data_IF_519475678056
#
_entry.id   IF_519475678056
#
_cell.length_a   1.000
_cell.length_b   1.000
_cell.length_c   1.000
_cell.angle_alpha   90.00
_cell.angle_beta   90.00
_cell.angle_gamma   90.00
#
_symmetry.space_group_name_H-M   'P 1'
#
loop_
_entity.id
_entity.type
_entity.pdbx_description
1 polymer ?
#
# COMPACT_ATOMS: atom_id res chain seq x y z
N UNK A 1 16.15 0.55 5.47
CA UNK A 1 16.39 1.48 4.36
C UNK A 1 16.53 0.63 3.01
N UNK A 2 17.09 -0.49 2.68
CA UNK A 2 17.51 -0.75 1.39
C UNK A 2 16.88 -1.15 0.39
N UNK A 3 15.42 -2.17 1.04
CA UNK A 3 14.67 -2.44 -0.20
C UNK A 3 13.66 -1.07 -0.82
N UNK A 4 13.20 -0.46 0.34
CA UNK A 4 12.65 0.93 -0.15
C UNK A 4 13.05 2.18 -0.71
N UNK A 5 14.47 2.31 -0.17
CA UNK A 5 15.65 3.13 -0.70
C UNK A 5 15.94 3.01 -2.40
N UNK A 6 16.12 1.48 -3.02
CA UNK A 6 16.18 1.39 -4.27
C UNK A 6 15.15 1.95 -5.25
N UNK A 7 13.86 1.85 -4.28
CA UNK A 7 12.67 2.13 -4.66
C UNK A 7 12.17 3.35 -5.12
N UNK A 8 13.08 4.40 -3.85
CA UNK A 8 12.81 5.15 -3.52
C UNK A 8 13.24 6.53 -4.82
N UNK A 9 14.27 5.59 -5.22
CA UNK A 9 15.13 6.47 -6.52
C UNK A 9 14.19 6.21 -7.79
N UNK A 10 14.19 5.45 -7.58
CA UNK A 10 13.15 4.83 -8.78
C UNK A 10 12.01 5.49 -9.15
N UNK A 11 11.12 5.63 -7.64
CA UNK A 11 10.01 6.35 -7.82
C UNK A 11 10.03 8.08 -7.47
N UNK A 12 10.93 8.32 -6.55
CA UNK A 12 11.53 9.66 -6.71
C UNK A 12 11.58 10.34 -8.45
N UNK A 13 12.25 9.51 -8.97
CA UNK A 13 12.86 10.22 -10.41
C UNK A 13 11.21 9.78 -11.17
N UNK A 14 10.54 9.55 -10.98
CA UNK A 14 8.97 8.92 -11.90
C UNK A 14 7.85 9.52 -11.36
N UNK A 15 7.86 10.51 -10.08
CA UNK A 15 6.74 11.34 -9.45
C UNK A 15 6.97 12.35 -8.17
N UNK A 16 8.23 12.72 -7.70
CA UNK A 16 8.66 13.65 -6.86
C UNK A 16 9.53 14.40 -7.39
N UNK A 17 9.84 15.11 -8.34
CA UNK A 17 10.14 16.15 -8.92
C UNK A 17 8.19 16.84 -8.68
N UNK A 18 8.71 17.41 -6.89
CA UNK A 18 7.64 18.38 -6.78
C UNK A 18 6.87 19.60 -8.16
N UNK A 19 5.81 19.12 -8.64
CA UNK A 19 5.18 20.18 -9.23
C UNK A 19 4.84 21.50 -8.67
N UNK A 20 5.53 22.73 -8.61
CA UNK A 20 6.38 23.78 -8.47
C UNK A 20 4.97 24.25 -8.39
N UNK A 21 3.50 23.69 -7.96
CA UNK A 21 2.87 23.92 -7.25
C UNK A 21 2.68 23.31 -5.81
N UNK A 22 3.74 23.57 -4.60
CA UNK A 22 3.30 22.96 -3.86
C UNK A 22 1.73 23.03 -2.99
N UNK A 23 1.44 21.70 -2.88
CA UNK A 23 0.41 21.89 -1.89
C UNK A 23 0.83 22.58 -0.62
N UNK A 24 -0.32 23.54 -0.66
CA UNK A 24 0.22 24.57 0.68
C UNK A 24 0.13 22.95 2.12
N UNK A 25 1.50 22.56 2.72
CA UNK A 25 1.53 22.17 3.85
C UNK A 25 0.48 22.49 4.58
N UNK A 26 -0.37 21.84 5.00
CA UNK A 26 -1.52 22.35 5.65
C UNK A 26 -0.42 22.36 6.87
N UNK A 27 -1.13 23.63 7.91
CA UNK A 27 -0.09 24.07 9.22
C UNK A 27 -0.47 22.97 9.71
N UNK A 28 0.75 22.49 10.45
CA UNK A 28 0.57 21.43 11.33
C UNK A 28 -0.10 21.93 12.36
N UNK A 29 -1.72 20.70 12.54
CA UNK A 29 -2.30 20.98 13.33
C UNK A 29 -2.19 21.27 14.85
N UNK A 30 -2.80 22.04 15.32
CA UNK A 30 -2.48 22.04 16.96
C UNK A 30 -3.53 21.09 17.29
N UNK A 31 -2.81 20.07 17.47
CA UNK A 31 -3.71 18.48 18.21
C UNK A 31 -4.04 18.80 19.67
N UNK A 32 -5.14 18.92 19.93
CA UNK A 32 -5.69 19.52 21.27
C UNK A 32 -5.19 17.69 22.66
N UNK A 33 -4.95 18.74 23.42
CA UNK A 33 -4.80 17.07 24.52
C UNK A 33 -6.30 16.09 24.61
N UNK A 34 -6.61 15.88 23.66
CA UNK A 34 -7.91 14.90 23.19
C UNK A 34 -6.99 13.21 22.57
N UNK A 35 -6.27 13.83 22.33
CA UNK A 35 -5.39 12.29 22.04
C UNK A 35 -4.88 11.38 23.46
N UNK A 36 -4.62 11.39 24.28
CA UNK A 36 -4.52 10.75 25.43
C UNK A 36 -5.30 10.04 25.56
N UNK A 37 -6.16 9.91 25.44
CA UNK A 37 -7.31 8.47 25.91
C UNK A 37 -7.04 7.27 24.82
N UNK A 38 -6.97 7.98 23.34
CA UNK A 38 -6.48 7.14 22.58
C UNK A 38 -5.29 6.28 22.51
N UNK A 39 -4.12 7.01 22.99
CA UNK A 39 -2.72 6.45 23.24
C UNK A 39 -3.25 5.61 24.36
N UNK A 40 -3.71 6.02 25.79
CA UNK A 40 -4.07 5.39 27.15
C UNK A 40 -4.63 3.59 26.53
N UNK A 41 -5.50 3.95 25.86
CA UNK A 41 -6.31 2.66 25.25
C UNK A 41 -5.50 1.87 24.35
N UNK A 42 -4.86 2.44 23.48
CA UNK A 42 -3.82 1.60 22.41
C UNK A 42 -2.73 0.53 23.57
N UNK A 43 -2.31 1.23 24.41
CA UNK A 43 -0.94 1.49 25.34
C UNK A 43 -2.16 0.12 26.59
N UNK A 44 -3.34 -0.04 26.79
CA UNK A 44 -3.72 -0.75 27.84
C UNK A 44 -4.09 -2.31 26.99
N UNK A 45 -4.34 -2.24 25.44
CA UNK A 45 -4.84 -3.19 24.68
C UNK A 45 -3.35 -4.20 24.53
N UNK A 46 -2.29 -3.51 24.14
CA UNK A 46 -0.71 -3.69 23.88
C UNK A 46 -0.65 -4.08 25.08
N UNK A 47 -0.36 -4.11 26.19
CA UNK A 47 -0.11 -4.71 27.25
C UNK A 47 -0.53 -5.90 28.24
N UNK A 48 -2.19 -5.37 27.88
CA UNK A 48 -3.17 -6.84 27.85
C UNK A 48 -2.92 -8.22 26.98
N UNK A 49 -2.38 -7.73 25.82
CA UNK A 49 -1.97 -8.71 24.72
C UNK A 49 -0.48 -9.12 25.09
N UNK A 50 0.13 -8.36 25.59
CA UNK A 50 1.61 -8.95 26.09
C UNK A 50 1.87 -10.03 26.97
N UNK A 51 0.53 -9.83 28.01
CA UNK A 51 0.65 -10.54 29.23
C UNK A 51 0.20 -12.25 28.60
N UNK A 52 -0.90 -12.02 28.06
CA UNK A 52 -1.88 -13.12 27.15
C UNK A 52 -0.84 -13.73 26.20
N UNK A 53 0.48 -13.43 25.53
CA UNK A 53 1.81 -13.86 24.70
C UNK A 53 2.70 -14.36 26.56
N UNK A 54 2.79 -14.29 26.96
CA UNK A 54 3.52 -14.50 28.41
C UNK A 54 3.49 -15.21 28.48
N UNK A 55 2.39 -15.31 29.06
CA UNK A 55 1.12 -16.73 29.55
C UNK A 55 1.29 -18.38 28.38
N UNK A 56 1.22 -17.72 27.04
CA UNK A 56 1.35 -18.75 25.95
C UNK A 56 2.40 -19.22 25.19
N UNK A 57 3.76 -18.16 25.73
CA UNK A 57 5.61 -18.52 25.59
C UNK A 57 5.97 -17.69 26.53
N UNK A 58 6.95 -18.94 27.16
CA UNK A 58 7.79 -18.95 28.16
C UNK A 58 8.79 -18.01 27.36
N UNK A 59 9.80 -16.74 28.35
CA UNK A 59 10.61 -16.07 27.79
C UNK A 59 10.50 -15.49 26.83
N UNK A 60 10.21 -13.98 26.97
CA UNK A 60 10.47 -12.89 25.75
C UNK A 60 10.59 -11.56 26.65
N UNK A 61 11.84 -10.96 26.25
CA UNK A 61 12.00 -9.64 27.37
C UNK A 61 11.43 -8.64 27.11
N UNK A 62 11.09 -8.31 28.75
CA UNK A 62 10.37 -7.33 29.08
C UNK A 62 9.98 -6.34 28.30
N UNK A 63 8.60 -5.69 27.91
CA UNK A 63 8.66 -4.12 27.17
C UNK A 63 8.16 -4.05 28.88
N UNK A 64 8.75 -2.82 29.37
CA UNK A 64 8.39 -2.22 30.42
C UNK A 64 7.28 -1.21 30.20
N UNK A 65 6.22 -1.19 31.36
CA UNK A 65 5.21 -0.83 30.88
C UNK A 65 5.62 1.13 30.96
N UNK A 66 6.55 1.42 32.09
CA UNK A 66 7.10 3.08 32.14
C UNK A 66 7.57 2.96 30.66
N UNK A 67 8.42 2.26 30.00
CA UNK A 67 9.19 2.64 28.62
C UNK A 67 8.74 2.63 27.73
N UNK A 68 7.31 2.07 27.46
CA UNK A 68 6.30 2.59 26.75
C UNK A 68 5.30 3.55 26.84
N UNK A 69 4.89 3.67 28.55
CA UNK A 69 4.21 5.09 28.68
C UNK A 69 5.33 6.45 28.31
N UNK A 70 6.73 6.32 29.01
CA UNK A 70 7.61 7.25 28.05
C UNK A 70 7.55 7.63 26.43
N UNK A 71 7.14 6.66 26.01
CA UNK A 71 7.47 6.82 24.21
C UNK A 71 6.16 6.89 23.78
N UNK A 72 4.99 6.36 24.26
CA UNK A 72 3.45 6.62 23.98
C UNK A 72 3.12 7.36 24.59
N UNK A 73 3.54 8.90 23.83
CA UNK A 73 2.47 9.82 23.92
C UNK A 73 1.97 10.54 22.98
N UNK A 74 0.73 11.30 23.30
CA UNK A 74 0.10 12.20 22.33
C UNK A 74 1.27 12.96 21.54
N UNK A 75 1.99 13.48 21.89
CA UNK A 75 2.69 14.19 21.29
C UNK A 75 3.61 13.57 20.38
N UNK A 76 4.52 12.14 20.91
CA UNK A 76 4.72 11.43 20.18
C UNK A 76 4.14 11.09 18.68
N UNK A 77 2.80 10.67 18.86
CA UNK A 77 1.81 10.63 18.04
C UNK A 77 1.93 10.96 17.26
N UNK A 78 1.30 12.20 17.46
CA UNK A 78 0.88 13.81 16.23
C UNK A 78 2.16 13.85 15.99
N UNK A 79 3.29 13.72 16.15
CA UNK A 79 4.77 13.85 15.68
C UNK A 79 4.63 13.03 14.56
N UNK A 80 4.90 12.00 14.88
CA UNK A 80 5.10 10.62 13.41
C UNK A 80 3.96 10.54 13.12
N UNK A 81 2.73 10.76 13.35
CA UNK A 81 1.47 10.48 12.37
C UNK A 81 2.25 11.67 11.47
N UNK A 82 2.04 12.87 11.67
CA UNK A 82 2.81 14.12 10.94
C UNK A 82 3.62 13.38 9.58
N UNK A 83 5.01 12.50 10.23
CA UNK A 83 6.00 12.11 10.02
C UNK A 83 5.51 11.30 8.55
N UNK A 84 4.65 9.96 8.97
CA UNK A 84 4.32 9.36 8.05
C UNK A 84 3.46 9.65 6.64
N UNK A 85 3.05 11.16 6.88
CA UNK A 85 2.24 11.71 6.01
C UNK A 85 2.89 12.18 5.14
N UNK A 86 3.97 12.82 5.54
CA UNK A 86 4.67 14.13 4.74
C UNK A 86 5.78 13.25 3.95
N UNK A 87 6.51 12.22 4.75
CA UNK A 87 7.95 11.32 4.30
C UNK A 87 7.08 10.53 3.76
N UNK A 88 7.08 9.10 4.58
CA UNK A 88 6.19 7.80 3.97
C UNK A 88 5.42 7.67 2.87
N UNK A 89 4.23 8.44 3.26
CA UNK A 89 2.70 8.37 2.22
C UNK A 89 3.17 8.33 1.06
N UNK A 90 3.59 9.74 0.80
CA UNK A 90 3.71 10.28 -0.53
C UNK A 90 4.75 9.21 -1.77
N UNK A 91 5.52 8.36 -0.86
CA UNK A 91 6.24 7.29 -1.97
C UNK A 91 5.02 5.94 -2.18
N UNK A 92 4.40 6.15 -0.84
CA UNK A 92 3.26 4.49 -0.69
C UNK A 92 1.98 5.36 -0.62
N UNK A 93 1.17 5.73 -1.60
CA UNK A 93 0.03 6.14 -0.88
C UNK A 93 -1.14 5.13 -0.73
N UNK A 94 -1.02 4.73 0.22
CA UNK A 94 -1.68 3.20 0.78
C UNK A 94 -3.13 3.77 1.60
N UNK A 95 -3.12 4.56 2.53
CA UNK A 95 -4.08 5.42 3.31
C UNK A 95 -4.38 6.87 2.61
N UNK A 96 -5.97 7.10 2.87
CA UNK A 96 -6.60 8.47 2.45
C UNK A 96 -6.15 9.23 3.25
N UNK A 97 -5.28 10.56 2.99
CA UNK A 97 -5.09 11.18 3.99
C UNK A 97 -6.14 12.06 4.44
N UNK A 98 -6.81 13.08 3.94
CA UNK A 98 -7.98 13.26 3.89
C UNK A 98 -9.05 13.02 5.13
N UNK A 99 -9.59 11.95 4.67
CA UNK A 99 -9.68 10.95 5.62
C UNK A 99 -9.44 10.68 6.87
N UNK A 100 -7.94 10.20 7.24
CA UNK A 100 -7.48 9.58 8.08
C UNK A 100 -7.56 10.51 9.20
N UNK A 101 -8.48 10.03 10.31
CA UNK A 101 -8.65 10.62 11.84
C UNK A 101 -7.94 9.27 12.92
N UNK A 102 -6.78 10.17 13.19
CA UNK A 102 -6.13 9.79 14.66
C UNK A 102 -6.67 9.10 15.79
N UNK A 103 -8.33 10.07 16.05
CA UNK A 103 -8.88 10.04 17.33
C UNK A 103 -10.11 8.68 16.65
N UNK A 104 -10.43 8.35 15.27
CA UNK A 104 -11.30 7.56 15.12
C UNK A 104 -10.49 6.19 14.13
N UNK A 105 -9.72 6.54 13.90
CA UNK A 105 -9.24 4.82 13.03
C UNK A 105 -8.55 4.26 14.14
N UNK A 106 -8.58 2.44 13.79
CA UNK A 106 -8.85 1.55 14.46
C UNK A 106 -7.46 1.53 14.98
N UNK A 107 -7.05 1.13 16.04
CA UNK A 107 -5.90 1.17 17.13
C UNK A 107 -4.79 0.19 16.51
N UNK A 108 -5.09 -0.70 15.54
CA UNK A 108 -3.78 -1.39 14.83
C UNK A 108 -3.37 -0.40 13.48
N UNK A 109 -4.19 0.24 13.01
CA UNK A 109 -3.76 1.13 11.65
C UNK A 109 -3.07 2.25 12.45
N UNK A 110 -3.46 2.85 13.52
CA UNK A 110 -2.99 3.79 14.07
C UNK A 110 -1.34 3.74 15.07
N UNK A 111 -1.05 2.45 15.30
CA UNK A 111 0.13 2.09 15.63
C UNK A 111 1.30 1.80 14.37
N UNK A 112 0.21 1.28 13.31
CA UNK A 112 1.33 0.61 12.19
C UNK A 112 1.82 1.99 11.36
N UNK A 113 0.67 3.24 11.37
CA UNK A 113 1.04 4.34 11.12
C UNK A 113 2.12 5.17 11.93
N UNK A 114 2.00 5.38 13.36
CA UNK A 114 3.17 5.61 14.65
C UNK A 114 4.21 5.17 14.15
N UNK A 115 4.47 3.58 14.41
CA UNK A 115 5.75 2.80 14.20
C UNK A 115 6.54 3.97 12.75
N UNK A 116 5.62 3.80 11.69
CA UNK A 116 5.89 3.64 10.23
C UNK A 116 6.39 5.86 10.11
N UNK A 117 5.78 6.69 10.98
CA UNK A 117 6.35 7.57 10.92
C UNK A 117 7.59 7.95 12.01
N UNK A 118 7.66 6.92 12.93
CA UNK A 118 8.74 7.06 14.13
C UNK A 118 10.28 6.75 13.49
N UNK A 119 10.45 6.24 12.53
CA UNK A 119 11.50 5.74 11.72
C UNK A 119 11.73 7.52 10.69
N UNK A 120 11.02 8.52 10.71
CA UNK A 120 11.56 9.81 9.81
C UNK A 120 11.56 10.62 11.02
N UNK A 121 11.03 10.87 12.02
CA UNK A 121 11.15 11.94 13.17
C UNK A 121 12.56 11.91 13.31
N UNK A 122 12.88 13.26 13.90
CA UNK A 122 14.16 13.73 14.42
C UNK A 122 14.75 12.67 15.33
N UNK A 123 15.70 12.34 15.53
CA UNK A 123 16.31 11.22 16.62
C UNK A 123 16.42 11.85 17.94
N UNK A 124 15.28 11.83 18.38
CA UNK A 124 15.34 11.68 19.66
C UNK A 124 14.84 10.43 20.70
N UNK A 125 14.91 10.82 22.33
CA UNK A 125 14.84 9.43 22.79
C UNK A 125 13.71 8.32 22.97
N UNK A 126 12.60 9.36 22.57
CA UNK A 126 11.74 9.06 22.37
C UNK A 126 10.93 7.85 20.85
N UNK A 127 11.82 9.08 19.40
CA UNK A 127 11.64 8.39 18.14
C UNK A 127 12.90 6.77 18.30
N UNK A 128 13.27 6.97 18.91
CA UNK A 128 14.50 5.95 18.44
C UNK A 128 13.77 4.56 19.52
N UNK A 129 13.39 4.74 20.88
CA UNK A 129 12.65 3.84 21.67
C UNK A 129 11.43 3.10 21.36
N UNK A 130 10.58 3.61 20.04
CA UNK A 130 9.83 3.20 19.49
C UNK A 130 10.02 1.67 19.15
N UNK A 131 10.82 1.71 18.49
CA UNK A 131 11.65 0.54 17.50
C UNK A 131 11.30 -0.42 18.52
N UNK A 132 11.86 -0.24 19.87
CA UNK A 132 11.92 -1.71 20.82
C UNK A 132 10.19 -2.07 20.99
N UNK A 133 9.27 -1.27 20.63
CA UNK A 133 8.00 -2.21 20.48
C UNK A 133 7.34 -2.38 19.39
N UNK A 134 8.07 -2.16 17.97
CA UNK A 134 8.05 -3.20 16.36
C UNK A 134 7.15 -4.35 16.58
N UNK A 135 8.36 -5.10 17.28
CA UNK A 135 7.88 -6.97 17.68
C UNK A 135 6.41 -6.92 18.12
N UNK A 136 6.33 -6.88 19.10
CA UNK A 136 5.02 -6.66 20.31
C UNK A 136 3.71 -6.04 19.25
N UNK A 137 3.82 -4.96 18.30
CA UNK A 137 2.85 -3.86 17.81
C UNK A 137 2.98 -5.46 16.81
N UNK A 138 3.78 -5.47 16.05
CA UNK A 138 3.51 -6.68 15.10
C UNK A 138 2.71 -7.94 15.40
N UNK A 139 3.14 -8.35 16.17
CA UNK A 139 2.04 -9.28 16.56
C UNK A 139 0.83 -8.95 17.19
N UNK A 140 0.56 -7.89 17.93
CA UNK A 140 -0.85 -7.26 18.18
C UNK A 140 -1.76 -7.45 16.57
N UNK A 141 -1.08 -5.96 15.77
CA UNK A 141 -0.98 -5.78 14.42
C UNK A 141 -2.23 -7.35 13.67
N UNK A 142 -1.22 -8.58 13.75
CA UNK A 142 -1.48 -9.33 13.31
C UNK A 142 -2.64 -10.53 14.26
N UNK A 143 -2.33 -10.04 14.97
CA UNK A 143 -3.71 -10.97 16.30
C UNK A 143 -5.21 -10.37 15.79
N UNK A 144 -4.94 -9.01 15.67
CA UNK A 144 -6.20 -8.29 15.29
C UNK A 144 -7.28 -8.06 13.67
N UNK A 145 -5.92 -8.52 13.13
CA UNK A 145 -5.81 -9.46 11.59
C UNK A 145 -6.83 -10.82 11.51
N UNK A 146 -6.12 -11.33 12.40
CA UNK A 146 -6.39 -13.03 12.74
C UNK A 146 -8.19 -13.07 12.89
N UNK A 147 -8.43 -12.23 14.01
CA UNK A 147 -9.86 -11.97 14.66
C UNK A 147 -10.81 -11.58 13.50
N UNK A 148 -10.37 -10.48 13.17
CA UNK A 148 -11.47 -10.02 11.68
C UNK A 148 -11.61 -10.84 10.79
N UNK A 149 -10.51 -11.78 10.34
CA UNK A 149 -10.34 -12.81 9.09
C UNK A 149 -11.72 -14.22 9.86
N UNK A 150 -11.35 -14.04 10.95
CA UNK A 150 -12.35 -15.54 11.78
C UNK A 150 -13.58 -15.01 11.93
N UNK A 151 -13.80 -13.96 12.14
CA UNK A 151 -15.23 -13.25 12.16
C UNK A 151 -15.79 -12.86 10.63
N UNK A 152 -15.19 -12.88 9.47
CA UNK A 152 -15.61 -12.93 8.57
C UNK A 152 -16.55 -11.96 8.05
N UNK A 153 -16.57 -10.43 8.45
CA UNK A 153 -17.35 -9.56 8.06
C UNK A 153 -17.98 -9.57 7.04
N UNK A 154 -19.32 -8.60 6.22
CA UNK A 154 -19.50 -7.57 5.22
C UNK A 154 -18.06 -6.64 5.21
N UNK A 155 -17.50 -6.41 4.05
CA UNK A 155 -16.74 -5.63 3.45
C UNK A 155 -17.58 -4.14 3.98
N UNK A 156 -18.53 -4.17 3.25
CA UNK A 156 -19.80 -2.75 3.08
C UNK A 156 -20.33 -2.18 3.94
N UNK A 157 -20.24 -3.49 5.80
CA UNK A 157 -20.88 -3.16 6.80
C UNK A 157 -19.51 -2.54 7.70
N UNK A 158 -18.29 -2.35 7.56
CA UNK A 158 -17.16 -2.15 8.41
C UNK A 158 -16.01 -1.96 7.89
N UNK A 159 -15.60 -0.27 7.47
CA UNK A 159 -14.80 0.01 7.11
C UNK A 159 -13.25 -0.46 8.26
N UNK A 160 -13.61 -0.57 9.05
CA UNK A 160 -12.39 -1.05 9.89
C UNK A 160 -11.58 -2.06 9.58
N UNK A 161 -12.04 -3.21 8.81
CA UNK A 161 -11.90 -3.83 7.97
C UNK A 161 -10.62 -3.58 6.87
N UNK A 162 -10.63 -2.77 6.17
CA UNK A 162 -9.26 -2.63 5.17
C UNK A 162 -8.26 -2.02 6.23
N UNK A 163 -8.87 -1.51 7.18
CA UNK A 163 -7.72 -0.63 8.17
C UNK A 163 -6.56 -1.57 8.79
N UNK A 164 -7.18 -2.77 9.54
CA UNK A 164 -6.15 -3.57 9.78
C UNK A 164 -5.69 -4.56 8.88
N UNK A 165 -5.98 -4.60 7.54
CA UNK A 165 -5.45 -5.08 6.35
C UNK A 165 -4.14 -4.11 6.23
N UNK A 166 -4.40 -2.70 6.31
CA UNK A 166 -3.70 -1.53 6.23
C UNK A 166 -2.72 -1.68 7.08
N UNK A 167 -2.93 -2.00 8.32
CA UNK A 167 -1.90 -1.90 9.40
C UNK A 167 -1.09 -3.04 9.22
N UNK A 168 -1.19 -4.29 8.49
CA UNK A 168 -0.61 -5.04 8.39
C UNK A 168 0.14 -5.19 7.15
N UNK A 169 0.01 -4.58 6.16
CA UNK A 169 1.00 -4.31 5.05
C UNK A 169 2.18 -3.09 5.15
N UNK A 170 1.63 -2.00 6.57
CA UNK A 170 2.58 -0.99 6.92
C UNK A 170 3.50 -2.02 7.74
N UNK A 171 2.92 -2.58 9.16
CA UNK A 171 4.14 -3.38 9.85
C UNK A 171 5.04 -4.39 8.86
N UNK A 172 4.36 -4.76 7.95
CA UNK A 172 5.50 -5.42 7.21
C UNK A 172 6.24 -5.05 6.42
N UNK A 173 6.11 -3.70 5.65
CA UNK A 173 6.65 -3.01 5.20
C UNK A 173 7.86 -2.24 5.48
N UNK A 174 7.62 -1.95 6.83
CA UNK A 174 8.41 -1.31 7.51
C UNK A 174 9.16 -2.43 8.05
N UNK A 175 8.75 -3.45 8.80
CA UNK A 175 10.01 -4.67 9.49
C UNK A 175 10.47 -5.22 8.18
N UNK A 176 10.12 -5.19 6.95
CA UNK A 176 11.26 -5.52 5.78
C UNK A 176 12.14 -4.43 5.20
N UNK A 177 12.35 -3.28 5.83
CA UNK A 177 12.66 -2.77 5.36
C UNK A 177 14.13 -2.08 6.46
N UNK A 178 14.04 -3.05 7.48
CA UNK A 178 15.04 -3.29 8.31
C UNK A 178 16.48 -4.28 7.85
N UNK A 179 17.91 -4.16 8.71
CA UNK A 179 18.16 -4.96 8.82
C UNK A 179 18.48 -6.31 9.48
N UNK A 180 17.57 -6.71 9.70
CA UNK A 180 17.67 -8.13 10.78
C UNK A 180 17.14 -9.45 9.45
N UNK A 181 18.28 -10.14 9.91
CA UNK A 181 17.47 -11.49 9.29
C UNK A 181 16.87 -12.20 9.43
N UNK A 182 16.90 -12.28 10.95
CA UNK A 182 15.43 -12.87 11.91
C UNK A 182 14.14 -12.15 11.34
N UNK A 183 14.07 -10.51 11.32
CA UNK A 183 13.52 -10.09 11.34
C UNK A 183 12.46 -10.20 9.83
N UNK A 184 13.13 -10.22 8.82
CA UNK A 184 12.73 -10.65 7.35
C UNK A 184 12.53 -12.01 6.97
N UNK A 185 13.30 -13.04 7.51
CA UNK A 185 12.89 -14.15 7.26
C UNK A 185 11.41 -14.47 8.24
N UNK A 186 11.15 -14.05 9.53
CA UNK A 186 9.70 -13.73 9.84
C UNK A 186 8.65 -13.49 8.74
N UNK A 187 8.98 -12.25 8.45
CA UNK A 187 7.93 -11.23 7.32
C UNK A 187 7.65 -12.27 6.33
N UNK A 188 9.18 -13.17 5.45
CA UNK A 188 8.39 -13.53 4.36
C UNK A 188 7.93 -15.05 4.69
N UNK A 189 8.35 -15.89 5.63
CA UNK A 189 7.61 -17.23 5.85
C UNK A 189 6.35 -17.18 6.74
N UNK A 190 6.19 -16.19 7.61
CA UNK A 190 4.81 -16.26 8.64
C UNK A 190 4.02 -14.99 7.85
N UNK A 191 4.62 -13.69 7.79
CA UNK A 191 3.46 -12.10 7.69
C UNK A 191 2.71 -12.44 6.52
N UNK A 192 3.63 -12.37 5.66
CA UNK A 192 3.32 -12.34 3.95
C UNK A 192 2.83 -13.22 3.88
N UNK A 193 2.44 -14.79 4.00
CA UNK A 193 1.32 -15.57 3.73
C UNK A 193 0.33 -15.50 4.55
N UNK A 194 0.38 -14.94 5.67
CA UNK A 194 -0.81 -14.63 6.79
C UNK A 194 -1.96 -13.41 5.71
N UNK A 195 -1.13 -12.33 5.34
CA UNK A 195 -1.84 -11.33 5.02
C UNK A 195 -2.38 -11.86 3.81
N UNK A 196 -1.57 -12.48 2.58
CA UNK A 196 -1.83 -13.32 1.68
C UNK A 196 -3.36 -14.02 1.57
N UNK A 197 -3.46 -14.87 2.67
CA UNK A 197 -4.68 -15.29 3.86
C UNK A 197 -5.83 -14.76 3.90
N UNK A 198 -5.42 -13.35 4.41
CA UNK A 198 -6.43 -12.53 4.83
C UNK A 198 -7.19 -11.93 3.88
N UNK A 199 -6.13 -11.25 3.20
CA UNK A 199 -6.77 -10.61 1.44
C UNK A 199 -7.82 -11.62 0.32
N UNK A 200 -7.44 -12.89 0.73
CA UNK A 200 -8.08 -13.80 -0.22
C UNK A 200 -9.59 -14.02 0.72
N UNK A 201 -9.50 -14.17 2.00
CA UNK A 201 -10.29 -14.68 3.06
C UNK A 201 -11.57 -13.47 2.55
N UNK A 202 -11.34 -12.22 3.00
CA UNK A 202 -12.01 -10.85 3.28
C UNK A 202 -12.44 -10.71 1.64
N UNK A 203 -11.83 -11.72 0.49
CA UNK A 203 -12.52 -11.37 -0.99
C UNK A 203 -12.10 -9.68 -1.63
N UNK A 204 -10.91 -9.60 -1.09
CA UNK A 204 -10.15 -7.92 -1.67
C UNK A 204 -9.97 -7.99 -3.06
N UNK A 205 -9.48 -9.15 -3.57
CA UNK A 205 -9.11 -9.64 -5.14
C UNK A 205 -9.95 -9.66 -6.29
N UNK A 206 -11.40 -9.53 -5.31
CA UNK A 206 -12.73 -9.79 -6.82
C UNK A 206 -13.01 -8.32 -6.81
N UNK A 207 -13.98 -8.66 -7.99
CA UNK A 207 -14.47 -7.29 -8.93
C UNK A 207 -14.97 -6.48 -7.95
N UNK A 208 -15.30 -5.44 -8.39
CA UNK A 208 -15.85 -4.24 -8.01
C UNK A 208 -17.41 -3.79 -7.92
N UNK A 209 -18.08 -4.33 -7.11
CA UNK A 209 -19.36 -4.51 -6.73
C UNK A 209 -20.01 -3.35 -7.42
N UNK A 210 -19.42 -2.34 -7.12
CA UNK A 210 -20.36 -0.79 -6.93
C UNK A 210 -19.83 0.10 -8.12
N UNK A 211 -19.45 -0.65 -9.43
CA UNK A 211 -19.51 -0.37 -10.71
C UNK A 211 -20.55 -0.55 -11.33
N UNK A 212 -21.98 0.82 -10.94
CA UNK A 212 -23.26 1.12 -11.54
C UNK A 212 -23.04 0.46 -12.56
N UNK A 213 -24.11 -0.43 -13.30
CA UNK A 213 -24.58 -0.37 -14.30
C UNK A 213 -24.42 0.67 -14.93
N UNK A 214 -24.90 1.82 -15.31
CA UNK A 214 -25.28 3.03 -15.35
C UNK A 214 -24.29 3.69 -15.42
N UNK A 215 -23.18 3.47 -15.60
CA UNK A 215 -21.63 4.53 -15.46
C UNK A 215 -21.39 5.55 -14.68
N UNK A 216 -22.93 5.71 -13.00
CA UNK A 216 -23.32 7.14 -12.23
C UNK A 216 -21.43 6.67 -11.60
N UNK A 217 -21.12 8.38 -11.32
CA UNK A 217 -19.59 8.57 -10.39
C UNK A 217 -19.89 8.00 -9.44
N UNK A 218 -19.24 7.40 -8.64
CA UNK A 218 -19.41 7.15 -7.24
C UNK A 218 -18.95 8.44 -6.13
N UNK A 219 -19.81 8.51 -5.17
CA UNK A 219 -20.09 9.34 -4.50
C UNK A 219 -18.22 9.23 -3.85
N UNK A 220 -18.20 10.39 -3.24
CA UNK A 220 -16.53 10.63 -3.02
C UNK A 220 -16.14 9.35 -1.51
N UNK A 221 -17.27 9.53 -0.72
CA UNK A 221 -16.64 8.20 0.57
C UNK A 221 -16.55 6.97 -0.17
N UNK A 222 -17.62 6.83 -1.28
CA UNK A 222 -17.90 5.27 -1.88
C UNK A 222 -16.56 5.14 -2.49
N UNK A 223 -16.17 5.98 -3.25
CA UNK A 223 -15.00 6.06 -4.12
C UNK A 223 -13.59 5.55 -3.34
N UNK A 224 -13.64 6.26 -2.37
CA UNK A 224 -12.42 6.46 -1.19
C UNK A 224 -12.44 4.59 -0.97
N UNK A 225 -13.32 3.97 -0.01
CA UNK A 225 -13.56 2.62 0.21
C UNK A 225 -13.22 2.36 -0.84
N UNK A 226 -13.63 2.11 -2.19
CA UNK A 226 -12.84 1.25 -3.20
C UNK A 226 -11.67 1.21 -3.52
N UNK A 227 -11.30 2.24 -4.06
CA UNK A 227 -9.83 3.22 -3.86
C UNK A 227 -8.94 2.68 -2.66
N UNK A 228 -9.08 2.84 -1.36
CA UNK A 228 -8.13 2.02 -0.59
C UNK A 228 -8.44 0.52 -0.95
N UNK A 229 -9.02 -0.08 -1.14
CA UNK A 229 -9.27 -1.80 -1.46
C UNK A 229 -8.29 -1.86 -2.65
N UNK A 230 -8.57 -0.70 -3.87
CA UNK A 230 -7.49 -1.25 -4.64
C UNK A 230 -6.15 -1.06 -4.68
N UNK A 231 -5.70 0.02 -3.76
CA UNK A 231 -4.47 0.50 -3.31
C UNK A 231 -3.90 -0.57 -2.38
N UNK A 232 -4.40 -1.20 -1.20
CA UNK A 232 -4.35 -2.28 -0.66
C UNK A 232 -4.07 -3.78 -1.13
N UNK A 233 -4.79 -4.19 -2.81
CA UNK A 233 -4.20 -5.25 -3.40
C UNK A 233 -3.19 -5.15 -4.05
N UNK A 234 -2.51 -3.51 -4.32
CA UNK A 234 -1.82 -3.35 -5.40
C UNK A 234 -0.33 -3.54 -4.42
N UNK A 235 -0.80 -2.83 -2.77
CA UNK A 235 0.50 -2.58 -2.42
C UNK A 235 0.83 -4.42 -2.04
N UNK A 236 -0.05 -5.17 -1.94
CA UNK A 236 0.69 -6.46 -1.44
C UNK A 236 0.85 -6.86 -2.63
N UNK A 237 0.35 -6.88 -4.34
CA UNK A 237 0.97 -7.40 -5.09
C UNK A 237 2.37 -6.92 -5.50
N UNK A 238 2.71 -5.49 -5.27
CA UNK A 238 4.33 -5.26 -5.52
C UNK A 238 5.31 -5.93 -4.55
N UNK A 239 4.84 -6.17 -3.03
CA UNK A 239 5.48 -6.96 -2.15
C UNK A 239 5.41 -8.05 -2.54
N UNK A 240 4.23 -9.02 -3.27
CA UNK A 240 4.68 -10.08 -3.19
C UNK A 240 5.70 -10.35 -4.80
N UNK A 241 5.30 -9.49 -5.26
CA UNK A 241 6.49 -9.86 -6.79
C UNK A 241 8.33 -9.21 -6.54
N UNK A 242 7.86 -8.28 -5.43
CA UNK A 242 9.17 -7.66 -5.12
C UNK A 242 9.73 -9.63 -4.36
N UNK A 243 9.16 -10.04 -3.66
CA UNK A 243 9.76 -11.11 -2.86
C UNK A 243 10.44 -12.19 -3.86
N UNK A 244 9.68 -11.92 -5.42
CA UNK A 244 10.13 -13.11 -6.32
C UNK A 244 11.44 -12.33 -6.90
N UNK A 245 11.47 -10.88 -6.87
CA UNK A 245 12.59 -10.02 -7.52
C UNK A 245 13.80 -10.68 -6.62
N UNK A 246 13.38 -9.98 -5.76
CA UNK A 246 14.90 -9.98 -4.29
C UNK A 246 15.23 -11.57 -4.29
N UNK A 247 14.39 -12.54 -3.69
CA UNK A 247 14.49 -13.52 -2.77
C UNK A 247 14.39 -14.93 -3.51
N UNK A 248 14.07 -14.45 -5.32
CA UNK A 248 13.78 -15.55 -6.00
C UNK A 248 12.60 -16.95 -5.23
N UNK A 249 12.12 -16.08 -4.17
CA UNK A 249 10.49 -16.75 -3.43
C UNK A 249 9.50 -17.22 -5.25
N UNK A 250 8.93 -17.93 -5.29
CA UNK A 250 7.81 -18.14 -6.08
C UNK A 250 6.81 -17.21 -5.64
N UNK A 251 5.62 -16.27 -6.82
CA UNK A 251 4.55 -15.39 -5.84
C UNK A 251 3.49 -16.44 -5.48
N UNK A 252 3.13 -15.37 -4.17
CA UNK A 252 1.92 -15.98 -3.52
C UNK A 252 0.83 -15.84 -4.20
N UNK A 253 1.12 -14.50 -4.70
CA UNK A 253 -0.62 -14.30 -5.38
C UNK A 253 -0.09 -14.82 -7.21
N UNK A 254 -1.03 -14.92 -7.57
CA UNK A 254 -1.49 -15.31 -9.28
C UNK A 254 -2.07 -14.15 -9.86
N UNK A 255 -1.43 -13.57 -11.04
CA UNK A 255 -1.86 -12.15 -11.61
C UNK A 255 -3.61 -12.64 -12.50
N UNK A 256 -3.59 -13.73 -12.44
CA UNK A 256 -4.84 -14.27 -12.67
C UNK A 256 -6.02 -14.11 -11.72
N UNK A 257 -5.81 -13.89 -10.13
CA UNK A 257 -6.64 -13.89 -9.32
C UNK A 257 -6.92 -12.04 -9.01
N UNK A 258 -6.35 -11.00 -9.42
CA UNK A 258 -6.13 -9.73 -9.16
C UNK A 258 -7.27 -9.16 -10.58
N UNK A 259 -8.61 -9.29 -9.90
CA UNK A 259 -9.51 -8.54 -10.64
C UNK A 259 -9.60 -6.78 -10.81
N UNK A 260 -9.28 -6.45 -9.62
CA UNK A 260 -9.29 -4.84 -9.12
C UNK A 260 -7.95 -4.08 -10.69
N UNK A 261 -8.76 -2.86 -11.15
CA UNK A 261 -7.95 -2.01 -11.74
C UNK A 261 -7.18 -1.76 -11.35
N UNK A 262 -5.82 -1.02 -11.82
CA UNK A 262 -4.73 -0.32 -11.31
C UNK A 262 -5.37 0.94 -10.56
N UNK A 263 -4.40 1.70 -9.49
CA UNK A 263 -4.85 2.51 -8.60
C UNK A 263 -5.30 3.46 -9.49
N UNK A 264 -5.81 4.83 -9.09
CA UNK A 264 -6.06 6.35 -10.05
C UNK A 264 -4.78 6.72 -9.52
N UNK A 265 -4.81 8.15 -10.08
CA UNK A 265 -3.88 9.32 -9.87
C UNK A 265 -3.97 9.44 -8.70
N UNK A 266 -3.16 9.71 -8.08
CA UNK A 266 -2.66 10.33 -6.66
C UNK A 266 -3.29 11.83 -6.47
N UNK A 267 -3.76 12.56 -7.24
CA UNK A 267 -4.14 13.77 -6.85
C UNK A 267 -5.74 13.63 -7.02
N UNK A 268 -6.40 12.76 -7.25
CA UNK A 268 -8.04 11.98 -7.39
C UNK A 268 -7.84 11.65 -6.17
N UNK A 269 -7.38 10.64 -5.69
CA UNK A 269 -7.39 9.94 -3.94
C UNK A 269 -7.31 11.28 -2.89
N UNK A 270 -6.60 11.50 -3.03
CA UNK A 270 -6.11 12.29 -1.71
C UNK A 270 -6.85 13.98 -1.94
N UNK A 271 -8.03 14.01 -2.87
CA UNK A 271 -9.05 15.35 -2.88
C UNK A 271 -9.04 15.66 -1.56
N UNK A 272 -9.53 16.88 -0.56
CA UNK A 272 -9.41 16.99 0.68
C UNK A 272 -10.79 16.96 0.53
N UNK A 273 -11.87 17.42 -0.76
CA UNK A 273 -13.36 17.45 -0.48
C UNK A 273 -14.03 17.23 -1.23
N UNK A 274 -15.16 16.61 -1.22
CA UNK A 274 -16.42 15.81 -2.65
C UNK A 274 -16.05 17.18 -3.49
N UNK A 275 -16.10 18.34 -3.39
CA UNK A 275 -16.09 19.66 -4.67
C UNK A 275 -15.16 19.25 -5.69
N UNK A 276 -13.93 19.58 -4.71
CA UNK A 276 -12.48 18.77 -5.41
C UNK A 276 -12.44 17.26 -6.27
N UNK A 277 -13.28 16.56 -5.53
CA UNK A 277 -13.25 14.98 -6.16
C UNK A 277 -13.83 15.26 -7.18
N UNK A 278 -14.93 15.74 -7.22
CA UNK A 278 -16.15 15.90 -8.03
C UNK A 278 -15.26 16.74 -9.53
N UNK A 279 -14.73 18.13 -9.44
CA UNK A 279 -13.97 18.93 -9.93
C UNK A 279 -12.86 18.12 -11.07
N UNK A 280 -12.23 17.19 -9.95
CA UNK A 280 -11.10 16.31 -10.62
C UNK A 280 -11.65 14.98 -11.65
N UNK A 281 -12.44 14.25 -11.16
CA UNK A 281 -13.46 13.25 -11.68
C UNK A 281 -13.99 13.87 -13.02
N UNK A 282 -14.53 14.81 -13.00
CA UNK A 282 -15.29 15.02 -14.27
C UNK A 282 -14.36 15.21 -15.50
N UNK A 283 -12.70 15.33 -15.32
CA UNK A 283 -12.17 15.61 -16.38
C UNK A 283 -11.39 14.10 -16.87
N UNK A 284 -11.57 12.97 -15.51
CA UNK A 284 -11.00 12.06 -15.73
C UNK A 284 -11.08 10.24 -15.35
N UNK A 285 -12.93 10.49 -14.91
CA UNK A 285 -13.60 9.42 -15.10
C UNK A 285 -14.56 9.11 -16.31
N UNK A 286 -14.64 9.57 -17.69
CA UNK A 286 -15.25 9.11 -18.97
C UNK A 286 -15.22 7.61 -19.13
N UNK A 287 -16.08 7.17 -19.97
CA UNK A 287 -16.49 5.65 -20.46
C UNK A 287 -14.74 5.46 -21.10
N UNK A 288 -14.09 6.11 -21.97
CA UNK A 288 -13.02 6.18 -22.62
C UNK A 288 -11.41 5.84 -21.94
N UNK A 289 -11.58 6.61 -20.22
CA UNK A 289 -10.66 6.72 -19.91
C UNK A 289 -10.54 5.51 -18.30
N UNK A 290 -10.99 4.37 -18.66
CA UNK A 290 -11.27 3.26 -18.16
C UNK A 290 -9.79 2.42 -17.30
N UNK A 291 -9.41 2.79 -16.44
CA UNK A 291 -8.22 2.13 -15.89
C UNK A 291 -8.33 0.36 -15.56
N UNK A 292 -7.01 -0.42 -17.11
CA UNK A 292 -7.54 -1.77 -16.90
C UNK A 292 -6.82 -2.44 -15.45
N UNK A 293 -7.51 -3.54 -15.24
CA UNK A 293 -6.66 -4.24 -13.96
C UNK A 293 -5.34 -4.43 -14.77
N UNK A 294 -4.01 -4.95 -13.61
CA UNK A 294 -3.19 -5.90 -13.98
C UNK A 294 -3.15 -7.22 -14.51
N UNK A 295 -3.85 -8.02 -14.62
CA UNK A 295 -4.23 -9.03 -15.10
C UNK A 295 -4.53 -8.87 -16.66
N UNK A 296 -6.13 -7.67 -17.25
CA UNK A 296 -5.67 -7.29 -18.46
C UNK A 296 -5.12 -6.60 -19.04
N UNK A 297 -3.69 -5.93 -18.39
CA UNK A 297 -2.75 -5.48 -18.46
C UNK A 297 -1.79 -6.40 -19.35
N UNK A 298 -1.16 -7.12 -18.54
CA UNK A 298 -0.19 -8.10 -18.73
C UNK A 298 -0.70 -9.15 -19.87
N UNK A 299 -2.31 -9.66 -19.88
CA UNK A 299 -3.13 -10.24 -20.92
C UNK A 299 -2.67 -9.84 -22.14
N UNK A 300 -3.14 -8.53 -22.06
CA UNK A 300 -2.72 -7.67 -23.35
C UNK A 300 -1.51 -7.43 -24.11
N UNK A 301 -0.61 -7.22 -22.91
CA UNK A 301 1.24 -6.95 -23.71
C UNK A 301 1.44 -8.56 -23.76
N UNK A 302 1.17 -9.90 -23.34
CA UNK A 302 1.33 -10.94 -24.33
C UNK A 302 0.86 -11.14 -25.27
N UNK A 303 -0.88 -10.32 -25.50
CA UNK A 303 -1.34 -10.91 -26.57
C UNK A 303 -1.44 -10.93 -27.89
N UNK A 304 -1.82 -11.32 -28.54
CA UNK A 304 -1.11 -11.08 -30.17
C UNK A 304 -1.77 -9.54 -31.07
N UNK A 305 -2.80 -9.32 -30.64
CA UNK A 305 -3.45 -8.21 -30.76
C UNK A 305 -2.50 -6.99 -30.87
N UNK A 306 -3.04 -6.30 -31.94
CA UNK A 306 -1.70 -5.00 -32.61
C UNK A 306 -1.74 -3.79 -31.34
N UNK A 307 -0.66 -3.09 -31.07
CA UNK A 307 -0.52 -2.34 -29.83
C UNK A 307 -0.84 -1.48 -30.66
N UNK A 308 -0.48 -0.90 -31.31
CA UNK A 308 -0.84 0.22 -32.05
C UNK A 308 -2.39 1.07 -31.72
N UNK A 309 -3.42 -0.23 -32.07
CA UNK A 309 -4.47 0.30 -32.19
C UNK A 309 -5.02 0.44 -30.99
N UNK A 310 -4.72 0.38 -29.79
CA UNK A 310 -4.89 0.44 -28.20
C UNK A 310 -4.19 1.47 -27.36
N UNK A 311 -2.61 1.71 -28.26
CA UNK A 311 -1.95 2.43 -27.86
C UNK A 311 -2.20 3.83 -26.91
N UNK A 312 -2.61 4.74 -28.33
CA UNK A 312 -3.16 5.96 -27.36
C UNK A 312 -4.30 5.93 -26.46
N UNK A 313 -5.05 4.90 -26.51
CA UNK A 313 -5.79 4.76 -25.14
C UNK A 313 -5.46 4.51 -23.96
N UNK A 314 -4.23 3.72 -23.79
CA UNK A 314 -3.84 3.09 -22.60
C UNK A 314 -2.10 4.35 -23.01
N UNK A 315 -1.80 5.02 -23.51
CA UNK A 315 -1.26 6.05 -23.07
C UNK A 315 -1.73 7.57 -22.21
N UNK A 316 -3.26 7.33 -22.23
CA UNK A 316 -3.78 8.52 -21.88
C UNK A 316 -4.54 8.32 -20.85
N UNK A 317 -4.02 6.90 -20.28
CA UNK A 317 -4.88 6.53 -18.88
C UNK A 317 -4.06 6.05 -18.07
N UNK A 318 -2.55 5.14 -18.33
CA UNK A 318 -1.84 4.97 -17.63
C UNK A 318 -0.59 5.64 -17.35
N UNK A 319 0.38 5.35 -16.28
CA UNK A 319 0.99 6.37 -15.25
C UNK A 319 2.43 5.62 -15.30
N UNK A 320 4.07 6.39 -15.02
CA UNK A 320 4.83 5.56 -15.14
C UNK A 320 5.01 4.60 -14.41
N UNK A 321 4.21 4.78 -13.05
CA UNK A 321 3.72 3.64 -11.75
C UNK A 321 3.28 2.80 -12.07
N UNK A 322 2.28 2.97 -13.16
CA UNK A 322 1.31 1.56 -13.58
C UNK A 322 2.22 0.38 -14.43
N UNK A 323 3.13 1.20 -15.05
CA UNK A 323 4.18 0.46 -15.45
C UNK A 323 5.09 -0.45 -14.72
N UNK A 324 5.88 0.05 -13.85
CA UNK A 324 6.04 0.04 -12.68
C UNK A 324 5.44 -1.51 -12.11
N UNK A 325 4.07 -1.51 -11.76
CA UNK A 325 3.85 -2.38 -11.36
C UNK A 325 3.79 -3.56 -12.44
N UNK A 326 3.27 -3.15 -13.40
CA UNK A 326 3.39 -4.01 -14.71
C UNK A 326 4.72 -5.02 -15.09
N UNK A 327 6.03 -4.04 -14.72
CA UNK A 327 7.25 -4.77 -15.32
C UNK A 327 7.23 -5.85 -13.71
N UNK A 328 6.92 -5.64 -12.43
CA UNK A 328 6.54 -6.94 -10.88
C UNK A 328 6.06 -7.84 -11.44
N UNK A 329 4.63 -7.74 -12.46
CA UNK A 329 4.04 -8.84 -12.93
C UNK A 329 4.85 -9.68 -13.78
N UNK A 330 5.22 -9.03 -14.60
CA UNK A 330 5.91 -9.73 -16.11
C UNK A 330 7.15 -10.73 -15.38
N UNK A 331 7.72 -9.97 -14.36
CA UNK A 331 8.79 -10.87 -14.04
C UNK A 331 8.35 -11.96 -12.85
N UNK A 332 7.21 -11.76 -12.39
CA UNK A 332 6.84 -12.72 -11.43
C UNK A 332 6.16 -13.69 -12.55
N UNK A 333 5.62 -13.36 -13.67
CA UNK A 333 5.04 -14.50 -14.69
C UNK A 333 6.13 -15.22 -14.96
N UNK A 334 7.52 -14.11 -15.54
CA UNK A 334 8.47 -15.33 -16.12
C UNK A 334 9.39 -16.22 -15.16
N UNK A 335 9.32 -16.09 -14.16
CA UNK A 335 9.60 -16.71 -12.78
C UNK A 335 8.87 -17.82 -12.51
N UNK A 336 7.57 -17.81 -12.45
CA UNK A 336 6.70 -18.87 -12.44
C UNK A 336 6.37 -19.74 -13.82
N UNK A 337 6.79 -19.13 -15.01
CA UNK A 337 6.72 -19.63 -16.28
C UNK A 337 8.28 -21.07 -15.89
N UNK A 338 9.15 -20.53 -15.86
CA UNK A 338 10.47 -20.93 -15.39
C UNK A 338 10.62 -22.14 -14.46
N UNK A 339 9.77 -21.65 -13.41
CA UNK A 339 9.79 -22.54 -12.25
C UNK A 339 8.70 -24.45 -12.49
N UNK A 340 7.82 -23.69 -13.45
CA UNK A 340 6.63 -24.62 -14.04
C UNK A 340 7.15 -25.28 -15.34
N UNK A 341 8.09 -25.00 -15.82
CA UNK A 341 9.00 -25.31 -17.35
C UNK A 341 7.93 -25.17 -17.96
N UNK A 342 7.36 -24.14 -18.40
CA UNK A 342 6.53 -23.95 -19.17
C UNK A 342 7.09 -22.14 -20.15
N UNK A 343 8.75 -22.16 -20.25
CA UNK A 343 9.41 -21.38 -20.68
C UNK A 343 9.38 -21.68 -22.46
N UNK A 344 9.89 -22.53 -23.19
CA UNK A 344 9.83 -22.83 -24.49
C UNK A 344 8.05 -22.74 -24.98
N UNK A 345 6.97 -22.72 -24.40
CA UNK A 345 5.88 -22.30 -24.85
C UNK A 345 5.32 -21.13 -24.63
N UNK A 346 5.81 -20.21 -23.98
CA UNK A 346 5.49 -18.77 -23.17
C UNK A 346 6.65 -17.65 -23.70
N UNK A 347 7.66 -18.49 -24.56
CA UNK A 347 8.90 -17.41 -24.59
C UNK A 347 8.78 -16.30 -25.42
N UNK A 348 7.99 -16.71 -26.71
CA UNK A 348 7.25 -15.36 -27.56
C UNK A 348 6.55 -14.46 -27.24
N UNK A 349 5.61 -14.91 -26.34
CA UNK A 349 4.44 -14.46 -25.53
C UNK A 349 5.26 -13.12 -24.70
N UNK A 350 6.16 -13.78 -23.89
CA UNK A 350 6.66 -13.16 -22.51
C UNK A 350 7.62 -12.30 -23.31
N UNK A 351 8.34 -12.24 -24.34
CA UNK A 351 9.09 -11.46 -24.80
C UNK A 351 8.42 -10.29 -25.66
N UNK A 352 7.34 -10.68 -26.41
CA UNK A 352 6.54 -9.19 -26.73
C UNK A 352 6.06 -8.95 -26.17
N UNK A 353 5.37 -9.00 -24.58
CA UNK A 353 4.96 -8.47 -23.54
C UNK A 353 5.79 -7.03 -23.02
N UNK A 354 7.39 -7.89 -22.48
CA UNK A 354 8.86 -6.83 -22.32
C UNK A 354 8.86 -6.06 -23.46
N UNK A 355 9.05 -5.86 -24.51
CA UNK A 355 9.20 -5.51 -25.54
C UNK A 355 8.12 -4.08 -25.83
N UNK A 356 6.77 -4.52 -26.09
CA UNK A 356 5.31 -3.72 -25.41
C UNK A 356 5.82 -3.03 -24.48
N UNK A 357 5.77 -3.53 -23.33
CA UNK A 357 6.10 -3.08 -22.04
C UNK A 357 7.39 -1.11 -21.94
N UNK A 358 8.38 -1.96 -22.94
CA UNK A 358 9.24 -0.73 -23.34
C UNK A 358 9.17 0.27 -23.97
N UNK A 359 8.36 -0.24 -24.97
CA UNK A 359 7.90 0.61 -25.47
C UNK A 359 6.50 2.06 -25.51
N UNK A 360 5.77 1.52 -24.37
CA UNK A 360 5.35 2.31 -23.84
C UNK A 360 5.77 3.20 -22.76
N UNK A 361 6.52 2.29 -21.83
CA UNK A 361 7.48 3.54 -20.94
C UNK A 361 8.50 4.56 -21.68
N UNK A 362 8.70 4.03 -22.21
CA UNK A 362 9.40 5.25 -23.80
C UNK A 362 8.63 6.67 -23.92
N UNK A 363 7.48 6.24 -24.55
CA UNK A 363 6.31 6.42 -24.94
C UNK A 363 6.50 8.14 -23.86
N UNK A 364 5.07 7.20 -22.58
CA UNK A 364 4.87 8.03 -21.34
C UNK A 364 6.30 8.66 -20.61
N UNK A 365 7.27 8.17 -20.99
CA UNK A 365 8.74 8.79 -20.64
C UNK A 365 8.49 10.29 -21.37
N UNK A 366 8.67 9.98 -22.78
CA UNK A 366 8.62 11.45 -23.71
C UNK A 366 7.24 12.31 -23.72
N UNK A 367 6.30 11.91 -23.11
CA UNK A 367 5.01 12.23 -22.57
C UNK A 367 5.29 13.63 -21.97
N UNK A 368 6.14 12.82 -20.57
CA UNK A 368 6.04 13.59 -19.46
C UNK A 368 7.58 14.85 -19.76
N UNK A 369 8.04 14.29 -20.24
CA UNK A 369 9.30 15.23 -20.43
C UNK A 369 8.65 16.48 -21.62
N UNK A 370 7.97 16.19 -22.05
CA UNK A 370 7.09 17.22 -23.11
C UNK A 370 6.85 18.25 -22.52
N UNK A 371 5.44 17.66 -21.10
CA UNK A 371 4.59 18.08 -20.36
C UNK A 371 5.15 18.93 -19.26
N UNK A 372 6.47 18.96 -19.12
CA UNK A 372 7.34 19.56 -18.17
C UNK A 372 8.20 20.76 -18.78
N UNK A 373 8.23 20.90 -20.09
CA UNK A 373 8.67 21.50 -20.39
C UNK A 373 7.62 22.81 -21.38
N UNK A 374 6.45 22.40 -21.38
CA UNK A 374 5.45 23.25 -21.48
C UNK A 374 4.67 24.00 -20.23
N UNK A 375 5.08 23.57 -18.88
CA UNK A 375 4.63 24.07 -17.77
C UNK A 375 5.65 25.11 -17.20
#
# INVERSE_FOLDING_TARGET
MALFGIFSDLFMDTGAEFCASTPTVPRRPQWTPILQPRVDELCSQLFSYSETLRTAKFNSNTVFPDAAKAVFTAENFEECVWAYFTVFHPQQPLLHWPTFDMHSVSLPLLLAVVFGGSVHCSPTDGALSCRAFFDLGEEFIFQQLRDVVIARPDLYDNPRILENVQAGLLIVALQSSFNSEAVRRRVRVSRHPELTVAIRSLRLLGPMTNTSPHNEVLGWNAFIAEESRVRIVHFMCVMDYMNTFFFNLLPSLAIGEIHTRLPCNDALYDAWTPEEYERIGTDSMGPANRIPSIKHLVAFMMGEDCLDEQKNSLLNVLELRHLMICIFALHSTVFVSRAALLISSSYDNLLRATSRWKELWDDLQAKRKTEHKSS
#
